data_IF_031570530456
#
_entry.id   IF_031570530456
#
_cell.length_a   1.000
_cell.length_b   1.000
_cell.length_c   1.000
_cell.angle_alpha   90.00
_cell.angle_beta   90.00
_cell.angle_gamma   90.00
#
_symmetry.space_group_name_H-M   'P 1'
#
loop_
_entity.id
_entity.type
_entity.pdbx_description
1 polymer ?
#
# COMPACT_ATOMS: atom_id res chain seq x y z
N UNK A 1 -19.19 17.84 -17.03
CA UNK A 1 -19.15 16.76 -18.14
C UNK A 1 -17.74 16.49 -17.79
N UNK A 2 -16.76 16.95 -18.23
CA UNK A 2 -15.07 16.98 -18.13
C UNK A 2 -14.80 17.20 -17.12
N UNK A 3 -15.10 18.21 -15.98
CA UNK A 3 -15.16 18.15 -14.70
C UNK A 3 -14.67 17.25 -13.76
N UNK A 4 -16.13 16.30 -14.15
CA UNK A 4 -16.37 15.15 -13.21
C UNK A 4 -15.04 14.18 -13.44
N UNK A 5 -14.74 14.23 -15.05
CA UNK A 5 -13.45 12.90 -15.54
C UNK A 5 -12.27 13.27 -14.86
N UNK A 6 -11.61 15.29 -14.86
CA UNK A 6 -10.56 15.28 -14.18
C UNK A 6 -10.43 14.84 -12.62
N UNK A 7 -11.73 15.68 -12.19
CA UNK A 7 -11.78 15.01 -10.19
C UNK A 7 -11.50 13.40 -10.27
N UNK A 8 -12.08 12.53 -11.14
CA UNK A 8 -12.22 10.94 -10.27
C UNK A 8 -10.70 10.88 -10.98
N UNK A 9 -10.11 11.07 -11.94
CA UNK A 9 -8.33 10.99 -12.45
C UNK A 9 -7.58 11.00 -11.17
N UNK A 10 -7.55 12.56 -10.74
CA UNK A 10 -7.21 12.94 -9.68
C UNK A 10 -6.92 12.03 -8.51
N UNK A 11 -8.37 11.62 -7.87
CA UNK A 11 -8.05 10.57 -7.01
C UNK A 11 -7.97 8.85 -7.44
N UNK A 12 -7.99 8.60 -8.46
CA UNK A 12 -7.48 7.71 -9.03
C UNK A 12 -5.88 7.45 -8.88
N UNK A 13 -5.06 8.46 -9.36
CA UNK A 13 -3.40 8.62 -9.26
C UNK A 13 -3.35 8.95 -7.43
N UNK A 14 -3.99 9.54 -7.13
CA UNK A 14 -3.95 9.13 -5.26
C UNK A 14 -4.16 8.51 -4.69
N UNK A 15 -5.51 7.57 -5.18
CA UNK A 15 -4.94 5.75 -4.32
C UNK A 15 -4.43 4.96 -4.68
N UNK A 16 -3.35 5.33 -5.70
CA UNK A 16 -2.29 3.88 -6.01
C UNK A 16 -1.48 3.28 -5.00
N UNK A 17 -0.77 4.43 -4.38
CA UNK A 17 0.08 3.77 -3.00
C UNK A 17 -0.59 3.28 -1.94
N UNK A 18 -1.64 3.85 -1.80
CA UNK A 18 -2.85 2.59 -0.91
C UNK A 18 -3.21 0.96 -1.58
N UNK A 19 -2.90 1.07 -2.60
CA UNK A 19 -3.47 0.23 -3.22
C UNK A 19 -2.07 -1.13 -3.30
N UNK A 20 -1.07 -0.38 -3.69
CA UNK A 20 0.11 -0.93 -3.55
C UNK A 20 0.53 -1.67 -2.60
N UNK A 21 0.47 -0.72 -1.68
CA UNK A 21 0.75 -1.71 -0.17
C UNK A 21 -0.03 -2.79 0.40
N UNK A 22 -1.37 -2.54 -0.26
CA UNK A 22 -2.81 -3.45 0.34
C UNK A 22 -2.19 -4.94 0.09
N UNK A 23 -2.22 -5.24 -1.95
CA UNK A 23 -1.57 -5.37 -2.56
C UNK A 23 -0.55 -6.63 -1.92
N UNK A 24 0.80 -5.80 -2.26
CA UNK A 24 1.96 -6.44 -0.98
C UNK A 24 1.47 -7.27 0.65
N UNK A 25 0.68 -6.59 1.21
CA UNK A 25 0.21 -7.35 2.65
C UNK A 25 -0.54 -8.54 2.23
N UNK A 26 -1.43 -8.45 1.13
CA UNK A 26 -2.49 -9.54 0.52
C UNK A 26 -1.16 -11.12 -0.08
N UNK A 27 -0.84 -10.61 -0.57
CA UNK A 27 0.78 -11.57 -1.53
C UNK A 27 1.17 -11.96 -0.74
N UNK A 28 2.09 -10.96 0.41
CA UNK A 28 3.43 -11.79 1.49
C UNK A 28 2.75 -12.46 2.39
N UNK A 29 1.33 -12.45 3.11
CA UNK A 29 0.35 -13.29 3.75
C UNK A 29 -0.22 -14.00 2.71
N UNK A 30 -0.55 -14.61 1.88
CA UNK A 30 -0.82 -15.62 0.99
C UNK A 30 0.29 -16.18 0.68
N UNK A 31 1.96 -16.18 0.13
CA UNK A 31 3.07 -16.60 0.36
C UNK A 31 3.26 -17.08 1.85
N UNK A 32 2.95 -16.33 3.39
CA UNK A 32 3.09 -17.35 4.44
C UNK A 32 2.43 -18.89 4.10
N UNK A 33 0.80 -18.28 4.51
CA UNK A 33 0.11 -19.45 4.57
C UNK A 33 0.29 -20.61 3.69
N UNK A 34 0.77 -20.31 2.00
CA UNK A 34 1.27 -21.38 1.08
C UNK A 34 2.45 -22.24 1.51
N UNK A 35 3.81 -21.45 2.58
CA UNK A 35 4.99 -22.13 2.99
C UNK A 35 4.47 -23.10 3.81
N UNK A 36 3.66 -22.35 5.01
CA UNK A 36 2.67 -23.09 6.07
C UNK A 36 2.44 -24.29 5.84
N UNK A 37 1.10 -24.11 4.34
CA UNK A 37 0.52 -25.56 4.39
C UNK A 37 1.46 -26.38 3.62
N UNK A 38 2.45 -26.21 2.81
CA UNK A 38 3.98 -27.09 2.22
C UNK A 38 4.76 -27.41 3.17
N UNK A 39 4.70 -27.07 4.65
CA UNK A 39 5.79 -27.98 5.93
C UNK A 39 7.13 -26.38 5.46
N UNK A 40 7.00 -25.21 5.66
CA UNK A 40 8.09 -24.66 5.24
C UNK A 40 7.78 -23.48 6.19
N UNK A 41 9.62 -22.36 6.71
CA UNK A 41 8.82 -21.87 7.54
C UNK A 41 8.22 -20.40 6.29
N UNK A 42 6.71 -19.54 6.79
CA UNK A 42 6.31 -18.77 6.61
C UNK A 42 6.83 -17.31 7.22
N UNK A 43 7.47 -17.26 8.11
CA UNK A 43 7.92 -15.88 8.88
C UNK A 43 8.81 -14.93 8.19
N UNK A 44 9.15 -14.97 7.42
CA UNK A 44 9.87 -14.14 6.77
C UNK A 44 8.61 -13.78 5.59
N UNK A 45 7.63 -14.35 4.92
CA UNK A 45 6.91 -13.41 4.31
C UNK A 45 5.81 -12.75 5.48
N UNK A 46 5.54 -13.28 6.37
CA UNK A 46 4.27 -13.08 7.47
C UNK A 46 4.95 -11.65 7.93
N UNK A 47 6.59 -11.54 7.83
CA UNK A 47 7.09 -10.30 8.53
C UNK A 47 6.90 -9.07 7.57
N UNK A 48 7.07 -9.83 6.01
CA UNK A 48 6.99 -8.97 4.99
C UNK A 48 5.42 -8.32 4.80
N UNK A 49 4.33 -8.86 5.07
CA UNK A 49 2.61 -8.36 5.26
C UNK A 49 3.21 -7.70 6.09
N UNK A 50 3.51 -7.95 7.44
CA UNK A 50 3.54 -6.57 8.55
C UNK A 50 4.19 -5.42 8.27
N UNK A 51 5.16 -5.46 7.88
CA UNK A 51 5.92 -4.34 7.27
C UNK A 51 4.90 -3.53 6.18
N UNK A 52 4.44 -4.35 5.04
CA UNK A 52 3.57 -3.50 3.98
C UNK A 52 2.82 -2.97 4.86
N UNK A 53 1.59 -3.71 5.86
CA UNK A 53 0.60 -3.54 6.42
C UNK A 53 1.06 -1.90 7.10
N UNK A 54 2.00 -1.90 7.84
CA UNK A 54 2.47 -0.52 8.55
C UNK A 54 2.49 0.45 8.03
N UNK A 55 3.30 0.54 6.90
CA UNK A 55 4.03 1.62 5.84
C UNK A 55 1.93 1.64 5.55
N UNK A 56 1.49 1.13 4.92
CA UNK A 56 0.06 1.05 4.90
C UNK A 56 -0.41 2.18 5.70
N UNK A 57 -0.33 2.03 6.64
CA UNK A 57 -0.91 2.53 8.16
C UNK A 57 -0.56 4.47 8.29
N UNK A 58 0.55 3.92 8.25
CA UNK A 58 1.76 5.49 7.97
C UNK A 58 1.56 6.65 6.83
N UNK A 59 1.17 5.73 5.72
CA UNK A 59 0.73 6.39 4.76
C UNK A 59 -0.59 7.14 4.64
N UNK A 60 -1.71 6.32 5.22
CA UNK A 60 -2.94 6.91 5.15
C UNK A 60 -2.97 7.91 6.07
N UNK A 61 -1.89 7.81 7.57
CA UNK A 61 -2.51 8.51 8.25
C UNK A 61 -1.37 10.46 7.76
N UNK A 62 -0.49 10.27 6.51
CA UNK A 62 0.19 11.23 5.75
C UNK A 62 -0.69 12.24 5.52
N UNK A 63 -1.40 13.29 6.05
CA UNK A 63 -1.81 14.62 5.70
C UNK A 63 -1.08 15.40 3.82
N UNK A 64 -1.41 14.26 2.91
CA UNK A 64 -0.94 15.20 1.86
C UNK A 64 -1.68 16.48 1.93
N UNK A 65 -1.21 17.78 1.71
CA UNK A 65 -1.89 18.45 0.71
C UNK A 65 -1.03 19.83 0.27
N UNK A 66 -1.90 20.51 -0.57
CA UNK A 66 -0.65 22.12 -1.51
C UNK A 66 0.37 22.25 -0.49
N UNK A 67 0.29 22.26 1.13
CA UNK A 67 0.82 23.18 1.81
C UNK A 67 2.12 22.25 2.08
N UNK A 68 2.02 20.83 1.74
CA UNK A 68 3.44 19.79 1.90
C UNK A 68 3.26 19.07 0.69
N UNK A 69 3.26 20.10 -0.18
CA UNK A 69 3.93 18.80 -1.59
C UNK A 69 5.06 18.69 -1.87
N UNK A 70 6.15 19.54 -1.40
CA UNK A 70 7.62 19.31 -1.46
C UNK A 70 8.02 18.36 -0.59
N UNK A 71 8.80 17.59 -1.28
CA UNK A 71 9.58 16.18 -0.37
C UNK A 71 8.51 15.11 -0.31
N UNK A 72 7.37 14.69 -0.67
CA UNK A 72 6.73 13.76 -1.02
C UNK A 72 7.22 13.01 -1.67
N UNK A 73 8.08 12.54 -2.46
CA UNK A 73 8.46 11.82 -3.62
C UNK A 73 9.80 10.86 -3.01
N UNK A 74 10.30 10.80 -1.99
CA UNK A 74 11.31 10.11 -1.57
C UNK A 74 11.05 9.76 -0.22
N UNK A 75 9.58 8.62 -0.24
CA UNK A 75 9.09 7.81 0.97
C UNK A 75 8.71 6.83 0.32
#
# INVERSE_FOLDING_TARGET
MTEYIIIVALIAVAAIAVYTYFGNTVRNQTAAIANEIAGNDGTTARSNASTAANTAATEANTKRNLENYTGNVTK
#
